data_IF_683016908219
#
_entry.id   IF_683016908219
#
_cell.length_a   1.000
_cell.length_b   1.000
_cell.length_c   1.000
_cell.angle_alpha   90.00
_cell.angle_beta   90.00
_cell.angle_gamma   90.00
#
_symmetry.space_group_name_H-M   'P 1'
#
loop_
_entity.id
_entity.type
_entity.pdbx_description
1 polymer ?
#
# COMPACT_ATOMS: atom_id res chain seq x y z
N UNK A 1 -30.05 15.92 11.24
CA UNK A 1 -29.56 15.02 9.70
C UNK A 1 -29.29 13.69 9.56
N UNK A 2 -30.51 13.12 8.59
CA UNK A 2 -30.51 11.74 8.59
C UNK A 2 -29.09 10.87 8.40
N UNK A 3 -29.20 9.67 9.03
CA UNK A 3 -27.70 8.46 8.94
C UNK A 3 -27.94 7.97 7.58
N UNK A 4 -26.60 7.50 7.43
CA UNK A 4 -26.63 6.92 6.78
C UNK A 4 -26.02 4.91 7.47
N UNK A 5 -26.43 4.59 7.65
CA UNK A 5 -26.33 3.07 8.30
C UNK A 5 -26.32 1.98 6.97
N UNK A 6 -25.10 1.61 6.90
CA UNK A 6 -25.01 0.47 6.47
C UNK A 6 -25.32 -1.02 6.68
N UNK A 7 -26.37 -1.35 5.41
CA UNK A 7 -27.16 -2.92 6.37
C UNK A 7 -25.80 -3.84 6.52
N UNK A 8 -25.71 -4.80 7.51
CA UNK A 8 -24.99 -6.18 7.55
C UNK A 8 -25.60 -7.02 6.60
N UNK A 9 -24.85 -7.10 5.63
CA UNK A 9 -24.76 -8.57 4.62
C UNK A 9 -25.04 -10.12 5.61
N UNK A 10 -25.47 -10.84 5.44
CA UNK A 10 -25.68 -11.72 6.17
C UNK A 10 -24.84 -12.97 5.44
N UNK A 11 -24.11 -13.44 5.88
CA UNK A 11 -23.00 -14.31 5.75
C UNK A 11 -22.11 -15.19 7.06
N UNK A 12 -21.43 -16.35 7.12
CA UNK A 12 -21.22 -16.44 8.11
C UNK A 12 -19.41 -16.90 7.50
N UNK A 13 -19.07 -15.49 8.08
CA UNK A 13 -17.51 -15.33 7.80
C UNK A 13 -17.18 -14.96 9.24
N UNK A 14 -16.32 -15.19 9.57
CA UNK A 14 -15.26 -14.72 10.62
C UNK A 14 -15.32 -12.89 10.67
N UNK A 15 -15.52 -12.31 11.82
CA UNK A 15 -15.44 -10.65 11.61
C UNK A 15 -14.10 -10.31 10.79
N UNK A 16 -14.41 -10.09 9.55
CA UNK A 16 -12.98 -9.44 8.77
C UNK A 16 -11.80 -8.94 10.11
N UNK A 17 -11.08 -9.31 10.31
CA UNK A 17 -10.00 -8.23 11.06
C UNK A 17 -9.68 -7.28 9.95
N UNK A 18 -9.59 -5.89 10.30
CA UNK A 18 -9.35 -4.82 9.27
C UNK A 18 -7.59 -5.22 9.30
N UNK A 19 -7.85 -5.43 7.23
CA UNK A 19 -6.58 -5.93 6.84
C UNK A 19 -5.01 -4.83 7.11
N UNK A 20 -4.12 -4.91 7.60
CA UNK A 20 -3.12 -3.83 7.45
C UNK A 20 -2.52 -3.57 6.14
N UNK A 21 -2.97 -2.33 5.65
CA UNK A 21 -2.69 -2.32 4.42
C UNK A 21 -0.51 -1.73 4.06
N UNK A 22 0.37 -2.50 3.26
CA UNK A 22 0.89 -1.48 3.18
C UNK A 22 1.01 -0.31 2.16
N UNK A 23 1.04 0.68 1.93
CA UNK A 23 1.00 1.56 0.88
C UNK A 23 2.34 1.88 0.45
N UNK A 24 2.83 1.91 -1.17
CA UNK A 24 3.90 1.84 -1.77
C UNK A 24 3.38 3.58 -2.56
N UNK A 25 3.86 4.36 -2.25
CA UNK A 25 4.12 5.55 -3.14
C UNK A 25 5.35 5.67 -4.12
N UNK A 26 5.17 5.80 -5.32
CA UNK A 26 6.67 5.61 -5.84
C UNK A 26 6.55 6.89 -7.13
N UNK A 27 7.24 8.05 -6.52
CA UNK A 27 7.37 9.14 -7.30
C UNK A 27 8.72 9.27 -7.59
N UNK A 28 9.11 10.14 -8.95
CA UNK A 28 10.16 10.38 -9.25
C UNK A 28 11.57 10.27 -8.40
N UNK A 29 11.63 11.37 -7.16
CA UNK A 29 12.60 11.49 -6.45
C UNK A 29 12.65 10.30 -5.07
N UNK A 30 11.75 9.92 -4.98
CA UNK A 30 11.60 8.98 -3.62
C UNK A 30 10.61 7.65 -4.05
N UNK A 31 10.58 6.61 -3.33
CA UNK A 31 9.81 5.70 -3.33
C UNK A 31 9.47 5.75 -1.64
N UNK A 32 8.18 5.71 -1.27
CA UNK A 32 7.80 5.86 0.45
C UNK A 32 7.01 4.65 0.03
N UNK A 33 6.96 4.38 1.76
CA UNK A 33 6.29 3.37 2.54
C UNK A 33 5.66 3.67 3.91
N UNK A 34 4.67 3.16 3.91
CA UNK A 34 3.69 3.82 5.11
C UNK A 34 2.60 2.41 5.35
N UNK A 35 2.44 2.00 7.06
CA UNK A 35 1.47 0.79 6.91
C UNK A 35 -0.25 1.77 7.24
N UNK A 36 -1.13 1.47 7.45
CA UNK A 36 -2.60 1.79 7.89
C UNK A 36 -2.31 1.64 9.44
N UNK A 37 -1.51 0.67 10.21
CA UNK A 37 -1.43 0.49 11.53
C UNK A 37 -0.89 1.66 11.97
N UNK A 38 -0.26 2.72 11.39
CA UNK A 38 0.58 3.98 11.50
C UNK A 38 1.91 3.79 11.26
N UNK A 39 2.70 4.43 12.20
CA UNK A 39 4.19 4.50 12.34
C UNK A 39 4.95 5.29 11.58
N UNK A 40 6.20 5.23 11.30
CA UNK A 40 7.26 6.39 10.81
C UNK A 40 6.99 5.78 8.91
N UNK A 41 6.94 6.95 8.00
CA UNK A 41 7.29 7.07 6.95
C UNK A 41 8.51 6.40 6.71
N UNK A 42 8.83 5.49 5.52
CA UNK A 42 10.07 5.22 5.44
C UNK A 42 10.10 4.95 3.81
N UNK A 43 11.50 5.66 3.56
CA UNK A 43 11.65 5.98 1.74
C UNK A 43 12.98 5.67 1.59
N UNK A 44 13.36 5.39 0.33
CA UNK A 44 14.49 5.33 -0.78
C UNK A 44 14.58 6.01 -1.99
N UNK A 45 15.90 6.44 -2.20
CA UNK A 45 15.35 6.75 -3.54
C UNK A 45 15.08 6.85 -4.55
N UNK A 46 14.72 7.40 -5.41
CA UNK A 46 14.34 6.85 -7.12
C UNK A 46 15.27 7.04 -7.68
N UNK A 47 14.55 8.18 -8.40
CA UNK A 47 15.18 9.00 -9.83
C UNK A 47 15.09 8.45 -11.12
N UNK A 48 15.32 8.97 -11.82
CA UNK A 48 14.96 8.73 -13.22
C UNK A 48 15.16 7.08 -13.80
N UNK A 49 16.66 6.81 -13.07
CA UNK A 49 17.00 5.27 -13.78
C UNK A 49 16.51 4.59 -12.91
N UNK A 50 15.28 4.11 -11.74
CA UNK A 50 15.05 3.16 -10.94
C UNK A 50 14.34 1.79 -12.30
N UNK A 51 14.39 1.06 -12.08
CA UNK A 51 14.20 -0.30 -12.73
C UNK A 51 13.31 -0.70 -12.06
N UNK A 52 11.91 -1.23 -12.44
CA UNK A 52 10.84 -2.18 -11.34
C UNK A 52 11.52 -2.81 -10.57
N UNK A 53 12.75 -3.94 -10.85
CA UNK A 53 13.69 -4.51 -9.85
C UNK A 53 14.20 -3.78 -8.15
N UNK A 54 14.48 -2.89 -8.80
CA UNK A 54 15.46 -2.33 -8.19
C UNK A 54 14.32 -1.68 -6.93
N UNK A 55 12.97 -1.04 -7.93
CA UNK A 55 12.56 -0.62 -6.72
C UNK A 55 11.37 -1.75 -5.74
N UNK A 56 11.34 -3.21 -6.29
CA UNK A 56 10.77 -4.08 -5.43
C UNK A 56 11.93 -4.96 -4.01
N UNK A 57 12.72 -4.23 -4.90
CA UNK A 57 13.91 -4.34 -4.04
C UNK A 57 14.37 -3.93 -2.89
N UNK A 58 14.28 -2.36 -3.25
CA UNK A 58 14.14 -1.37 -2.01
C UNK A 58 12.87 -1.43 -1.16
N UNK A 59 11.77 -1.61 -2.02
CA UNK A 59 10.74 -1.56 -0.99
C UNK A 59 10.74 -2.81 -0.03
N UNK A 60 10.88 -4.21 -0.08
CA UNK A 60 11.15 -5.60 0.55
C UNK A 60 12.19 -4.85 1.56
N UNK A 61 13.30 -3.95 1.21
CA UNK A 61 13.84 -3.71 2.54
C UNK A 61 13.41 -2.62 3.62
N UNK A 62 13.04 -1.70 2.89
CA UNK A 62 11.88 -0.53 3.54
C UNK A 62 11.18 -1.36 4.92
N UNK A 63 10.64 -2.46 4.01
CA UNK A 63 9.05 -3.34 4.70
C UNK A 63 9.75 -4.09 5.85
N UNK A 64 11.34 -4.44 5.72
CA UNK A 64 11.40 -5.21 7.17
C UNK A 64 11.28 -4.72 8.74
N UNK A 65 10.77 -5.75 8.97
CA UNK A 65 10.40 -5.74 10.24
C UNK A 65 8.50 -5.64 10.59
N UNK A 66 7.97 -5.04 9.16
CA UNK A 66 6.81 -4.39 9.39
C UNK A 66 5.66 -5.64 8.68
N UNK A 67 4.41 -5.93 9.44
CA UNK A 67 3.26 -6.66 9.13
C UNK A 67 2.65 -5.71 8.71
N UNK A 68 2.00 -6.61 7.52
CA UNK A 68 1.26 -5.78 6.65
C UNK A 68 0.50 -7.36 6.12
N UNK A 69 -1.00 -7.04 5.57
CA UNK A 69 -2.02 -8.05 5.05
C UNK A 69 -2.01 -8.00 3.41
N UNK A 70 -1.70 -6.66 2.79
CA UNK A 70 -1.70 -6.10 1.76
C UNK A 70 -0.81 -5.47 0.80
N UNK A 71 -0.97 -4.85 -0.06
CA UNK A 71 -0.16 -3.83 -0.64
C UNK A 71 -1.09 -2.87 -1.04
N UNK A 72 -1.01 -1.30 -1.28
CA UNK A 72 -1.67 -0.87 -2.19
C UNK A 72 -0.52 0.24 -2.94
N UNK A 73 -0.40 0.57 -3.81
CA UNK A 73 0.75 1.02 -4.93
C UNK A 73 0.22 2.07 -5.70
N UNK A 74 0.36 3.21 -5.79
CA UNK A 74 0.66 4.48 -6.37
C UNK A 74 1.45 4.51 -7.21
N UNK A 75 1.42 4.26 -8.70
CA UNK A 75 2.03 4.04 -9.70
C UNK A 75 2.06 5.25 -10.33
N UNK A 76 3.51 6.07 -11.04
CA UNK A 76 3.88 7.22 -11.63
C UNK A 76 3.33 7.05 -12.95
N UNK A 77 2.34 6.35 -13.45
CA UNK A 77 1.55 6.46 -14.98
C UNK A 77 0.14 5.70 -14.92
N UNK A 78 -0.39 5.60 -15.98
CA UNK A 78 -2.14 5.29 -16.13
C UNK A 78 -2.30 3.39 -15.69
N UNK A 79 -2.95 3.02 -14.87
CA UNK A 79 -3.16 1.95 -14.37
C UNK A 79 -4.56 1.38 -14.64
N UNK A 80 -4.41 0.36 -15.31
CA UNK A 80 -5.99 -0.41 -15.54
C UNK A 80 -6.08 -1.85 -14.81
N UNK A 81 -6.94 -2.07 -14.18
CA UNK A 81 -6.97 -3.86 -13.42
C UNK A 81 -5.77 -4.21 -12.83
N UNK A 82 -5.39 -3.37 -12.13
CA UNK A 82 -3.95 -3.51 -11.16
C UNK A 82 -2.59 -3.20 -12.43
N UNK A 83 -2.96 -3.07 -13.66
CA UNK A 83 -1.91 -3.11 -14.50
C UNK A 83 -1.33 -1.69 -15.47
N UNK A 84 -0.12 -1.43 -15.45
CA UNK A 84 0.34 -0.20 -16.04
C UNK A 84 -0.15 0.05 -17.63
#
# INVERSE_FOLDING_TARGET
MAKAVKQPASGTEKPDTEKIVLTIDIGGSHVKILTSAGGEERRADSGPGLTPQQMIDAVKKLAEGLSYDVVSMGYPGPVNHNRP
#
